data_IF_584571899036
#
_entry.id   IF_584571899036
#
_cell.length_a   1.000
_cell.length_b   1.000
_cell.length_c   1.000
_cell.angle_alpha   90.00
_cell.angle_beta   90.00
_cell.angle_gamma   90.00
#
_symmetry.space_group_name_H-M   'P 1'
#
loop_
_entity.id
_entity.type
_entity.pdbx_description
1 polymer ?
#
# COMPACT_ATOMS: atom_id res chain seq x y z
N UNK A 1 -17.22 2.37 -6.37
CA UNK A 1 -16.07 2.85 -4.76
C UNK A 1 -16.09 1.98 -3.63
N UNK A 2 -17.15 2.11 -3.00
CA UNK A 2 -18.00 1.13 -2.34
C UNK A 2 -17.35 -0.45 -2.35
N UNK A 3 -17.88 -0.66 -3.32
CA UNK A 3 -17.12 -2.62 -3.68
C UNK A 3 -15.65 -2.42 -3.23
N UNK A 4 -14.61 -1.10 -3.54
CA UNK A 4 -13.36 -1.59 -3.10
C UNK A 4 -13.54 -1.26 -1.90
N UNK A 5 -14.29 -0.72 -1.07
CA UNK A 5 -13.93 -0.51 0.47
C UNK A 5 -14.29 -1.43 1.15
N UNK A 6 -15.80 -2.15 0.84
CA UNK A 6 -16.04 -3.46 1.17
C UNK A 6 -14.90 -4.63 0.85
N UNK A 7 -14.30 -4.57 0.05
CA UNK A 7 -13.23 -5.79 -0.41
C UNK A 7 -12.24 -5.14 0.37
N UNK A 8 -11.54 -4.23 0.92
CA UNK A 8 -10.40 -3.45 1.73
C UNK A 8 -10.96 -4.53 3.27
N UNK A 9 -12.07 -4.01 3.25
CA UNK A 9 -12.83 -4.08 4.87
C UNK A 9 -12.59 -5.74 5.37
N UNK A 10 -13.18 -6.57 4.26
CA UNK A 10 -12.92 -8.00 3.87
C UNK A 10 -11.70 -8.55 4.38
N UNK A 11 -10.85 -7.93 3.60
CA UNK A 11 -9.40 -8.02 3.73
C UNK A 11 -8.69 -7.96 5.15
N UNK A 12 -8.47 -6.51 5.48
CA UNK A 12 -8.18 -6.48 6.92
C UNK A 12 -9.04 -7.45 7.60
N UNK A 13 -10.44 -7.66 7.38
CA UNK A 13 -11.10 -8.24 9.51
C UNK A 13 -10.35 -9.42 8.78
N UNK A 14 -9.96 -11.01 7.48
CA UNK A 14 -9.48 -11.70 7.72
C UNK A 14 -8.17 -11.85 8.15
N UNK A 15 -7.28 -10.85 8.07
CA UNK A 15 -6.02 -10.86 8.54
C UNK A 15 -5.93 -10.73 10.10
N UNK A 16 -6.99 -9.83 10.90
CA UNK A 16 -7.15 -9.06 11.77
C UNK A 16 -7.47 -10.93 12.87
N UNK A 17 -8.80 -10.96 12.64
CA UNK A 17 -9.67 -12.05 12.95
C UNK A 17 -9.54 -13.66 12.32
N UNK A 18 -9.42 -13.88 11.10
CA UNK A 18 -9.04 -14.95 10.71
C UNK A 18 -10.26 -15.50 9.69
N UNK A 19 -10.25 -16.74 8.85
CA UNK A 19 -11.33 -16.98 7.54
C UNK A 19 -12.53 -17.25 8.19
N UNK A 20 -12.98 -17.71 9.37
CA UNK A 20 -14.17 -17.35 10.01
C UNK A 20 -14.98 -16.38 10.20
N UNK A 21 -14.04 -15.22 10.20
CA UNK A 21 -15.04 -13.67 10.69
C UNK A 21 -15.80 -13.25 9.52
N UNK A 22 -16.84 -12.90 9.58
CA UNK A 22 -18.01 -11.99 8.65
C UNK A 22 -17.41 -11.11 7.86
N UNK A 23 -17.71 -11.87 6.71
CA UNK A 23 -17.21 -10.57 5.87
C UNK A 23 -18.35 -10.38 4.13
N UNK A 24 -18.33 -9.49 3.71
CA UNK A 24 -19.24 -9.40 2.84
C UNK A 24 -19.18 -10.00 1.26
N UNK A 25 -18.27 -10.66 1.25
CA UNK A 25 -17.93 -10.99 -0.28
C UNK A 25 -17.21 -12.81 0.15
N UNK A 26 -17.38 -13.68 -0.31
CA UNK A 26 -17.56 -15.24 -0.18
C UNK A 26 -16.01 -15.57 -0.18
N UNK A 27 -14.95 -16.18 0.70
CA UNK A 27 -14.04 -16.20 0.79
C UNK A 27 -13.46 -16.74 -0.13
N UNK A 28 -13.81 -17.70 -1.22
CA UNK A 28 -13.23 -17.93 -2.15
C UNK A 28 -12.68 -16.88 -3.17
N UNK A 29 -13.43 -15.59 -3.22
CA UNK A 29 -12.65 -14.40 -4.10
C UNK A 29 -11.05 -14.00 -3.57
N UNK A 30 -10.90 -14.51 -1.74
CA UNK A 30 -9.72 -14.06 -1.26
C UNK A 30 -8.51 -14.95 -1.59
N UNK A 31 -8.98 -16.11 -2.32
CA UNK A 31 -8.03 -17.00 -2.23
C UNK A 31 -6.03 -16.69 -2.44
N UNK A 32 -6.28 -15.40 -2.93
CA UNK A 32 -4.59 -15.36 -3.67
C UNK A 32 -4.28 -14.53 -2.21
N UNK A 33 -4.62 -13.47 -1.61
CA UNK A 33 -4.85 -12.97 -0.95
C UNK A 33 -4.25 -13.50 0.63
N UNK A 34 -5.09 -14.49 0.55
CA UNK A 34 -4.86 -15.54 1.64
C UNK A 34 -3.45 -15.64 2.08
N UNK A 35 -3.15 -16.36 0.72
CA UNK A 35 -1.79 -16.79 0.60
C UNK A 35 -0.53 -15.71 0.87
N UNK A 36 -1.01 -14.08 0.21
CA UNK A 36 -0.34 -13.43 0.08
C UNK A 36 0.16 -13.20 2.01
N UNK A 37 -1.42 -12.50 2.94
CA UNK A 37 -1.47 -12.92 4.30
C UNK A 37 -0.33 -13.70 5.09
N UNK A 38 -0.05 -14.64 4.56
CA UNK A 38 1.24 -16.15 5.50
C UNK A 38 2.09 -15.22 5.43
N UNK A 39 2.72 -14.43 4.58
CA UNK A 39 3.79 -13.83 3.99
C UNK A 39 3.98 -12.38 4.70
N UNK A 40 3.52 -11.92 5.68
CA UNK A 40 3.13 -10.51 5.77
C UNK A 40 2.75 -10.56 7.82
N UNK A 41 3.08 -9.78 8.23
CA UNK A 41 2.80 -9.19 9.67
C UNK A 41 0.96 -8.88 9.36
N UNK A 42 0.29 -8.30 10.61
CA UNK A 42 -0.63 -7.45 10.67
C UNK A 42 -0.39 -6.11 10.09
N UNK A 43 0.80 -5.68 10.57
CA UNK A 43 1.16 -3.85 10.21
C UNK A 43 1.35 -4.28 8.87
N UNK A 44 2.27 -5.03 8.93
CA UNK A 44 2.86 -5.13 6.98
C UNK A 44 1.79 -5.10 5.83
N UNK A 45 0.62 -5.96 6.18
CA UNK A 45 -0.56 -5.90 5.53
C UNK A 45 -1.68 -5.00 4.94
N UNK A 46 -1.44 -4.00 6.81
CA UNK A 46 -2.68 -2.93 6.88
C UNK A 46 -1.79 -1.51 5.70
N UNK A 47 -0.28 -2.08 6.07
CA UNK A 47 0.53 -1.08 5.04
C UNK A 47 0.03 -1.14 3.68
N UNK A 48 0.30 -2.49 2.89
CA UNK A 48 0.41 -3.06 1.77
C UNK A 48 -1.44 -2.17 1.29
N UNK A 49 -2.19 -2.72 1.87
CA UNK A 49 -3.72 -2.16 1.69
C UNK A 49 -3.70 -1.01 1.36
N UNK A 50 -3.25 0.23 2.37
CA UNK A 50 -3.17 1.49 2.14
C UNK A 50 -1.88 1.76 0.70
N UNK A 51 -1.24 1.28 0.57
CA UNK A 51 -0.50 1.35 -0.46
C UNK A 51 -0.70 1.03 -1.60
N UNK A 52 -1.98 0.07 -1.54
CA UNK A 52 -2.79 -0.23 -2.95
C UNK A 52 -3.60 0.79 -3.18
N UNK A 53 -4.38 1.39 -1.85
CA UNK A 53 -5.74 2.02 -2.26
C UNK A 53 -5.29 3.26 -2.98
N UNK A 54 -6.26 4.14 -3.56
CA UNK A 54 -5.96 5.34 -4.44
C UNK A 54 -6.27 6.87 -3.39
N UNK A 55 -6.87 6.35 -2.16
CA UNK A 55 -6.50 7.76 -0.88
C UNK A 55 -5.41 8.45 -0.89
N UNK A 56 -4.30 7.55 -1.06
CA UNK A 56 -2.70 7.94 -0.83
C UNK A 56 -2.64 8.40 -1.78
N UNK A 57 -2.15 9.79 -2.05
CA UNK A 57 -1.73 10.89 -3.13
C UNK A 57 -0.34 10.10 -3.68
N UNK A 58 -0.34 9.69 -4.74
CA UNK A 58 1.10 9.03 -4.97
C UNK A 58 1.65 9.89 -5.60
N UNK A 59 1.77 11.07 -6.37
CA UNK A 59 2.27 12.17 -6.74
C UNK A 59 2.73 11.77 -8.12
N UNK A 60 3.62 12.14 -8.93
CA UNK A 60 4.08 11.13 -10.46
C UNK A 60 4.07 9.68 -10.28
N UNK A 61 4.49 9.68 -9.48
CA UNK A 61 5.19 7.97 -8.93
C UNK A 61 4.46 6.92 -8.50
N UNK A 62 4.20 5.67 -8.73
CA UNK A 62 4.08 4.50 -7.87
C UNK A 62 5.40 4.23 -6.75
N UNK A 63 6.06 4.57 -6.90
CA UNK A 63 7.50 4.52 -5.76
C UNK A 63 7.10 5.58 -4.51
N UNK A 64 7.67 5.42 -3.47
CA UNK A 64 7.87 6.41 -2.39
C UNK A 64 9.43 6.94 -2.58
N UNK A 65 8.88 8.64 -2.44
CA UNK A 65 10.04 9.35 -2.72
C UNK A 65 9.99 9.45 -4.22
N UNK A 66 9.88 8.93 -4.94
CA UNK A 66 10.23 9.52 -6.72
C UNK A 66 9.41 10.17 -7.14
N UNK A 67 10.16 11.29 -7.36
CA UNK A 67 9.23 12.50 -8.38
C UNK A 67 9.40 12.74 -9.65
N UNK A 68 8.29 12.95 -10.35
CA UNK A 68 9.04 13.72 -11.98
C UNK A 68 9.35 14.89 -12.21
N UNK A 69 10.62 15.65 -11.99
CA UNK A 69 10.87 17.31 -12.21
C UNK A 69 10.42 17.64 -13.64
N UNK A 70 9.24 18.23 -13.15
CA UNK A 70 8.79 19.12 -14.45
C UNK A 70 9.33 19.24 -15.58
N UNK A 71 10.43 20.37 -15.22
CA UNK A 71 11.32 21.02 -16.39
C UNK A 71 12.18 20.62 -16.75
N UNK A 72 12.60 19.30 -16.79
CA UNK A 72 13.32 18.08 -17.22
C UNK A 72 13.10 16.60 -17.68
N UNK A 73 11.50 16.52 -17.05
CA UNK A 73 11.27 15.11 -17.35
C UNK A 73 11.81 13.80 -16.59
N UNK A 74 13.08 14.42 -16.15
CA UNK A 74 13.91 13.42 -15.22
C UNK A 74 13.26 12.80 -13.36
N UNK A 75 13.44 11.63 -13.53
CA UNK A 75 12.97 11.23 -12.15
C UNK A 75 13.76 11.58 -10.74
N UNK A 76 13.76 12.47 -9.63
CA UNK A 76 14.23 12.33 -8.51
C UNK A 76 13.75 11.70 -7.57
N UNK A 77 14.95 10.69 -7.11
CA UNK A 77 14.69 9.69 -5.64
C UNK A 77 15.36 10.30 -4.34
N UNK A 78 14.21 10.08 -3.90
CA UNK A 78 14.59 10.72 -2.35
C UNK A 78 13.89 9.84 -0.98
N UNK A 79 14.68 10.22 -0.12
CA UNK A 79 14.30 8.60 1.52
C UNK A 79 14.05 9.72 2.35
N UNK A 80 12.81 10.05 2.39
CA UNK A 80 12.16 10.60 3.64
C UNK A 80 12.47 10.82 5.23
N UNK A 81 12.86 11.40 6.43
CA UNK A 81 13.30 11.49 7.76
C UNK A 81 14.26 9.72 8.04
N UNK A 82 15.46 10.22 7.88
CA UNK A 82 16.75 9.53 8.77
C UNK A 82 16.98 10.20 10.03
N UNK A 83 16.19 9.84 11.12
CA UNK A 83 16.83 10.66 12.16
C UNK A 83 16.51 11.56 11.98
N UNK A 84 15.32 11.79 12.33
CA UNK A 84 14.94 13.18 12.64
C UNK A 84 15.05 14.45 11.86
N UNK A 85 15.68 14.45 10.53
CA UNK A 85 16.12 15.65 9.56
C UNK A 85 15.72 15.04 8.34
N UNK A 86 15.49 15.92 7.53
CA UNK A 86 15.36 16.66 6.05
C UNK A 86 15.49 15.16 5.19
N UNK A 87 14.78 15.29 3.91
CA UNK A 87 14.85 13.96 3.15
C UNK A 87 16.39 14.10 2.76
N UNK A 88 16.84 12.82 2.47
CA UNK A 88 18.20 12.23 1.75
C UNK A 88 17.70 12.16 -0.11
N UNK A 89 18.73 13.21 -0.61
CA UNK A 89 18.40 12.96 -2.17
C UNK A 89 18.84 11.89 -2.80
N UNK A 90 18.80 10.81 -3.19
CA UNK A 90 19.69 9.62 -3.92
C UNK A 90 19.99 9.95 -5.53
N UNK A 91 19.54 10.51 -6.53
CA UNK A 91 19.85 11.12 -7.73
C UNK A 91 18.78 11.55 -8.18
N UNK A 92 19.14 12.11 -9.65
CA UNK A 92 17.97 11.92 -10.47
C UNK A 92 18.54 10.90 -12.38
N UNK A 93 17.31 10.03 -12.55
CA UNK A 93 16.90 9.13 -13.42
C UNK A 93 16.43 10.20 -14.81
#
# INVERSE_FOLDING_TARGET
MEEKAARAYDQAALKYWGPSTHINFPLENYQNQLEEMKNMTRQEYVAHLRRKSSGFSRGASMYRGVTRHHQHGRWQARIGRVAGNKDLYLGTF
#
